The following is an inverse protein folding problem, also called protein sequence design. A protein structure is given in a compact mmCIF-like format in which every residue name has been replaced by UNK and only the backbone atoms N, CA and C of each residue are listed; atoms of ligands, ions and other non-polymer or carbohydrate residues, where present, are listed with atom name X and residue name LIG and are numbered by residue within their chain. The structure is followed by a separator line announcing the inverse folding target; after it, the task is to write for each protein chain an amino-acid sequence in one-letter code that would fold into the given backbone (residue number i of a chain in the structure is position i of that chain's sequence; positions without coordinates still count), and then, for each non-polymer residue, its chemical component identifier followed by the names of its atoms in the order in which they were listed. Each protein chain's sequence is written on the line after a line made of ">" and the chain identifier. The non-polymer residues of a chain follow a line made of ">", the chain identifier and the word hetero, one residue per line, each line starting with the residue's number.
data_IF_867190394967
#
_entry.id   IF_867190394967
#
_cell.length_a   1.000
_cell.length_b   1.000
_cell.length_c   1.000
_cell.angle_alpha   90.00
_cell.angle_beta   90.00
_cell.angle_gamma   90.00
#
_symmetry.space_group_name_H-M   'P 1'
#
loop_
_entity.id
_entity.type
_entity.pdbx_description
1 polymer ?
#
# COMPACT_ATOMS: atom_id res chain seq x y z
N UNK A 1 -0.87 -25.14 -9.57
CA UNK A 1 -1.04 -23.98 -8.68
C UNK A 1 -0.82 -23.54 -7.55
N UNK A 2 -0.54 -22.31 -7.47
CA UNK A 2 -0.04 -21.63 -6.34
C UNK A 2 -0.46 -20.18 -5.61
N UNK A 3 -0.35 -20.63 -3.82
CA UNK A 3 -1.36 -19.74 -3.73
C UNK A 3 -0.29 -18.45 -3.21
N UNK A 4 -0.19 -17.19 -3.65
CA UNK A 4 0.50 -16.20 -3.04
C UNK A 4 0.35 -15.20 -1.83
N UNK A 5 0.87 -15.75 -0.52
CA UNK A 5 0.69 -15.53 0.62
C UNK A 5 1.17 -14.45 0.55
N UNK A 6 0.67 -13.29 1.69
CA UNK A 6 1.57 -11.75 2.09
C UNK A 6 2.53 -11.95 2.83
N UNK A 7 2.73 -13.19 3.92
CA UNK A 7 3.24 -13.59 4.88
C UNK A 7 4.43 -13.69 4.83
N UNK A 8 5.28 -14.44 3.70
CA UNK A 8 6.55 -14.87 3.55
C UNK A 8 7.28 -13.55 2.62
N UNK A 9 6.20 -12.48 2.15
CA UNK A 9 7.04 -11.20 1.21
C UNK A 9 7.55 -10.79 2.46
N UNK A 10 6.13 -10.26 3.80
CA UNK A 10 6.42 -9.47 4.97
C UNK A 10 7.53 -9.95 5.56
N UNK A 11 7.85 -10.56 5.99
CA UNK A 11 8.72 -11.32 6.80
C UNK A 11 10.31 -11.13 6.02
N UNK A 12 10.64 -11.31 4.52
CA UNK A 12 11.33 -11.01 3.39
C UNK A 12 11.96 -9.27 3.82
N UNK A 13 10.40 -8.88 3.52
CA UNK A 13 10.94 -7.53 3.76
C UNK A 13 11.65 -6.95 5.16
N UNK A 14 11.07 -7.04 6.28
CA UNK A 14 11.56 -7.12 7.41
C UNK A 14 13.06 -7.60 7.46
N UNK A 15 13.10 -8.92 7.51
CA UNK A 15 14.95 -9.61 7.01
C UNK A 15 15.50 -8.48 6.36
N UNK A 16 15.16 -8.04 5.53
CA UNK A 16 16.32 -7.04 4.46
C UNK A 16 16.36 -5.50 5.43
N UNK A 17 15.38 -5.42 6.10
CA UNK A 17 15.30 -3.94 6.60
C UNK A 17 16.53 -4.29 7.81
N UNK A 18 16.28 -5.19 8.50
CA UNK A 18 16.83 -5.83 9.81
C UNK A 18 18.59 -4.93 10.30
N UNK A 19 19.31 -5.14 8.62
CA UNK A 19 20.44 -5.06 9.60
C UNK A 19 20.81 -3.58 8.96
N UNK A 20 20.06 -2.59 8.55
CA UNK A 20 19.91 -1.36 7.94
C UNK A 20 19.65 -0.68 9.16
N UNK A 21 18.57 -0.79 9.82
CA UNK A 21 18.11 -0.61 11.41
C UNK A 21 19.00 -0.76 12.54
N UNK A 22 19.43 -2.11 12.57
CA UNK A 22 20.85 -2.33 13.32
C UNK A 22 21.81 -0.76 13.45
N UNK A 23 21.98 -1.10 12.18
CA UNK A 23 23.09 -0.04 11.64
C UNK A 23 22.59 1.58 12.15
N UNK A 24 21.19 1.65 11.76
CA UNK A 24 20.88 3.04 12.75
C UNK A 24 21.03 3.20 14.26
N UNK A 25 20.71 2.26 14.99
CA UNK A 25 20.29 2.21 16.04
C UNK A 25 21.81 2.14 16.92
N UNK A 26 22.73 1.32 16.12
CA UNK A 26 24.62 2.01 16.56
C UNK A 26 24.70 3.14 16.35
N UNK A 27 24.46 4.23 15.50
CA UNK A 27 24.09 5.68 15.75
C UNK A 27 23.57 6.66 16.74
N UNK A 28 22.35 5.75 17.71
CA UNK A 28 21.52 5.74 18.60
C UNK A 28 20.26 7.03 17.91
N UNK A 29 19.93 6.37 16.89
CA UNK A 29 19.05 6.67 15.31
C UNK A 29 17.80 5.15 15.76
N UNK A 30 16.42 5.73 15.57
CA UNK A 30 15.47 4.84 15.84
C UNK A 30 14.47 5.08 14.65
N UNK A 31 14.16 4.80 13.67
CA UNK A 31 13.04 5.09 12.89
C UNK A 31 12.11 5.67 13.33
N UNK A 32 11.13 6.62 13.05
CA UNK A 32 9.91 6.40 13.93
C UNK A 32 8.53 7.33 12.87
N UNK A 33 7.75 6.44 12.64
CA UNK A 33 6.58 6.81 12.41
C UNK A 33 5.91 7.50 12.95
N UNK A 34 5.16 8.77 12.44
CA UNK A 34 4.67 9.77 13.12
C UNK A 34 3.08 9.54 12.61
N UNK A 35 2.17 8.90 13.55
CA UNK A 35 0.63 8.87 13.26
C UNK A 35 -0.10 10.21 13.78
N UNK A 36 -0.80 10.56 11.96
CA UNK A 36 -2.22 11.33 13.18
C UNK A 36 -3.62 11.51 13.11
N UNK A 37 -4.36 10.82 14.02
CA UNK A 37 -5.51 10.19 14.13
C UNK A 37 -6.82 11.26 14.76
N UNK A 38 -7.65 11.55 14.43
CA UNK A 38 -8.71 12.30 14.86
C UNK A 38 -9.87 11.20 15.25
N UNK A 39 -10.57 11.83 16.42
CA UNK A 39 -11.11 10.69 17.06
C UNK A 39 -10.88 9.53 17.28
N UNK A 40 -11.79 8.63 17.67
CA UNK A 40 -11.62 7.22 18.19
C UNK A 40 -12.33 6.18 17.14
N UNK A 41 -12.28 5.92 16.01
CA UNK A 41 -13.14 5.27 15.26
C UNK A 41 -12.52 3.72 15.16
N UNK A 42 -13.01 2.43 15.63
CA UNK A 42 -12.62 1.41 15.69
C UNK A 42 -11.97 0.35 14.48
N UNK A 43 -12.08 0.94 13.51
CA UNK A 43 -11.00 0.64 12.54
C UNK A 43 -9.65 1.39 12.68
N UNK A 44 -9.71 2.52 12.78
CA UNK A 44 -8.39 3.30 13.10
C UNK A 44 -7.56 3.12 14.14
N UNK A 45 -8.12 2.58 15.70
CA UNK A 45 -7.45 1.75 16.29
C UNK A 45 -7.21 0.56 16.64
N UNK A 46 -8.06 -0.55 15.51
CA UNK A 46 -7.39 -1.40 15.35
C UNK A 46 -6.20 -1.39 14.29
N UNK A 47 -6.36 -0.51 13.25
CA UNK A 47 -5.07 -0.31 12.53
C UNK A 47 -4.07 0.39 13.19
N UNK A 48 -3.58 1.15 13.99
CA UNK A 48 -2.79 1.82 14.81
C UNK A 48 -2.40 0.44 15.85
N UNK A 49 -2.66 -0.08 16.14
CA UNK A 49 -2.79 -1.31 17.55
C UNK A 49 -1.48 -2.40 16.38
N UNK A 50 -2.21 -2.60 14.97
CA UNK A 50 -1.19 -3.22 14.65
C UNK A 50 -0.33 -2.71 13.99
N UNK A 51 -0.50 -1.62 14.14
CA UNK A 51 1.44 -0.50 13.50
C UNK A 51 2.09 -0.65 14.37
N UNK A 52 1.74 -0.02 15.62
CA UNK A 52 2.52 -0.28 17.19
C UNK A 52 3.28 -1.30 16.93
N UNK A 53 2.20 -2.74 17.05
CA UNK A 53 3.10 -4.36 17.02
C UNK A 53 3.82 -4.56 16.42
N UNK A 54 3.58 -4.16 15.04
CA UNK A 54 4.71 -4.00 13.64
C UNK A 54 6.00 -3.43 14.22
N UNK A 55 6.30 -2.21 14.37
CA UNK A 55 7.07 -1.45 14.03
C UNK A 55 7.68 -2.01 15.87
N UNK A 56 7.16 -1.75 17.09
CA UNK A 56 7.75 -2.65 17.95
C UNK A 56 8.74 -3.53 17.97
N UNK A 57 8.18 -4.98 17.09
CA UNK A 57 8.61 -5.46 16.72
C UNK A 57 10.01 -5.65 15.57
N UNK A 58 10.05 -4.74 15.35
CA UNK A 58 11.31 -4.35 14.03
C UNK A 58 12.16 -3.47 15.34
N UNK A 59 12.29 -3.02 16.19
CA UNK A 59 13.34 -1.78 17.23
C UNK A 59 12.67 -0.68 16.31
N UNK A 60 11.96 -0.23 15.79
CA UNK A 60 11.01 0.99 15.43
C UNK A 60 9.84 1.27 16.10
N UNK A 61 10.03 3.09 15.77
CA UNK A 61 9.14 3.82 17.05
C UNK A 61 7.71 3.81 15.79
N UNK A 62 6.57 4.41 16.91
CA UNK A 62 5.22 4.84 16.33
C UNK A 62 5.18 5.89 16.98
N UNK A 63 4.89 7.74 16.76
CA UNK A 63 4.35 8.47 17.54
C UNK A 63 3.27 9.37 17.39
N UNK A 64 2.32 8.62 18.04
CA UNK A 64 0.77 8.83 17.91
C UNK A 64 0.03 10.40 18.25
N UNK A 65 -0.10 11.44 17.66
CA UNK A 65 -0.51 12.33 17.74
C UNK A 65 -2.36 11.84 17.76
N UNK A 66 -3.06 12.15 18.90
CA UNK A 66 -4.38 12.01 19.04
C UNK A 66 -5.24 13.34 19.00
N UNK A 67 -6.03 13.57 18.04
CA UNK A 67 -7.13 15.00 18.65
C UNK A 67 -8.24 14.72 18.37
N UNK A 68 -8.87 15.30 19.40
CA UNK A 68 -10.62 14.85 19.67
C UNK A 68 -11.15 14.96 18.05
N UNK A 69 -12.17 14.45 18.18
CA UNK A 69 -12.98 14.18 16.98
C UNK A 69 -13.98 15.51 16.63
N UNK A 70 -13.89 16.28 17.26
CA UNK A 70 -14.63 18.08 17.13
C UNK A 70 -13.51 18.92 17.15
N UNK A 71 -12.12 18.69 16.62
CA UNK A 71 -10.88 19.42 17.13
C UNK A 71 -10.80 20.33 15.94
N UNK A 72 -11.03 21.66 16.15
CA UNK A 72 -10.74 22.39 14.95
C UNK A 72 -9.70 22.36 13.65
N UNK A 73 -9.88 23.29 12.39
CA UNK A 73 -8.90 22.67 11.73
C UNK A 73 -7.62 23.25 11.57
N UNK A 74 -7.27 24.73 12.83
CA UNK A 74 -6.36 25.08 12.71
C UNK A 74 -5.75 24.42 14.13
N UNK A 75 -6.60 23.47 14.78
CA UNK A 75 -5.74 22.62 16.00
C UNK A 75 -5.30 21.45 15.05
N UNK A 76 -5.81 20.76 14.04
CA UNK A 76 -5.21 20.09 12.95
C UNK A 76 -3.74 19.77 12.45
N UNK A 77 -3.96 21.51 12.07
CA UNK A 77 -3.11 21.66 10.93
C UNK A 77 -1.83 22.23 11.88
N UNK A 78 -1.85 23.11 13.16
CA UNK A 78 -1.33 22.84 13.74
C UNK A 78 0.01 21.79 14.31
N UNK A 79 -1.33 21.05 14.81
CA UNK A 79 -0.34 19.30 15.27
C UNK A 79 0.75 18.88 14.12
N UNK A 80 -0.13 18.75 12.89
CA UNK A 80 0.67 18.27 11.81
C UNK A 80 1.80 19.28 11.50
N UNK A 81 1.97 20.09 11.49
CA UNK A 81 2.75 20.81 11.34
C UNK A 81 4.03 20.86 12.39
N UNK A 82 3.79 20.44 13.16
CA UNK A 82 4.76 20.41 14.63
C UNK A 82 4.94 18.95 14.17
N UNK A 83 4.56 17.99 13.68
CA UNK A 83 4.85 16.41 13.01
C UNK A 83 6.01 16.54 12.09
N UNK A 84 5.69 17.01 11.32
CA UNK A 84 6.64 17.81 9.83
C UNK A 84 7.73 18.14 9.97
N UNK A 85 7.47 19.37 11.38
CA UNK A 85 8.88 19.86 11.35
C UNK A 85 9.81 18.99 12.20
N UNK A 86 9.49 17.99 13.08
CA UNK A 86 9.86 17.00 13.89
C UNK A 86 11.15 16.39 13.33
N UNK A 87 12.32 16.56 13.74
CA UNK A 87 13.58 15.88 12.83
C UNK A 87 13.53 14.16 13.10
N UNK A 88 13.03 13.99 14.56
CA UNK A 88 12.74 12.85 14.97
C UNK A 88 12.12 11.68 14.36
N UNK A 89 11.09 12.62 13.70
CA UNK A 89 9.96 11.94 12.69
C UNK A 89 10.57 11.42 11.22
N UNK A 90 10.44 10.30 10.73
CA UNK A 90 10.97 10.11 9.14
C UNK A 90 9.96 9.13 8.71
N UNK A 91 8.58 9.09 9.18
CA UNK A 91 7.77 9.31 7.96
C UNK A 91 6.06 9.99 8.53
N UNK A 92 5.12 10.17 7.81
CA UNK A 92 4.02 10.69 8.57
C UNK A 92 2.63 10.06 7.76
N UNK A 93 1.87 9.38 8.44
CA UNK A 93 0.82 8.99 8.37
C UNK A 93 -0.34 9.49 8.75
N UNK A 94 -1.64 10.17 8.48
CA UNK A 94 -2.55 10.55 8.16
C UNK A 94 -3.95 9.74 8.37
N UNK A 95 -4.30 9.36 9.52
CA UNK A 95 -6.00 8.43 9.29
C UNK A 95 -6.79 9.26 8.50
N UNK A 96 -7.07 8.61 7.94
CA UNK A 96 -8.80 8.90 7.13
C UNK A 96 -9.60 8.22 6.67
N UNK A 97 -10.98 8.16 6.47
CA UNK A 97 -11.62 9.34 6.20
C UNK A 97 -11.52 10.32 7.59
N UNK A 98 -10.81 11.69 7.10
CA UNK A 98 -10.72 12.57 8.65
C UNK A 98 -12.72 13.10 8.74
N UNK A 99 -13.36 13.46 9.80
CA UNK A 99 -14.22 14.06 9.66
C UNK A 99 -14.39 15.26 8.63
N UNK A 100 -15.93 15.06 8.59
CA UNK A 100 -16.57 16.16 7.47
C UNK A 100 -16.17 17.33 7.53
N UNK A 101 -15.79 17.83 8.91
CA UNK A 101 -15.74 19.41 8.89
C UNK A 101 -14.10 20.36 9.08
N UNK A 102 -13.28 19.00 8.44
CA UNK A 102 -11.90 19.04 8.34
C UNK A 102 -11.45 18.68 6.74
N UNK A 103 -10.70 19.38 6.32
CA UNK A 103 -9.40 19.09 5.17
C UNK A 103 -8.07 18.60 5.68
N UNK A 104 -7.60 17.92 4.54
CA UNK A 104 -5.92 17.42 4.33
C UNK A 104 -5.65 18.08 3.44
N UNK A 105 -6.23 19.14 2.78
CA UNK A 105 -5.43 20.07 1.76
C UNK A 105 -4.23 20.55 1.99
N UNK A 106 -4.19 21.23 3.55
CA UNK A 106 -3.16 21.61 4.25
C UNK A 106 -1.72 20.50 4.42
N UNK A 107 -2.29 19.56 4.64
CA UNK A 107 -1.16 17.98 4.61
C UNK A 107 -0.89 17.88 3.00
N UNK A 108 -1.58 17.87 2.44
CA UNK A 108 -1.13 17.57 1.38
C UNK A 108 -0.85 18.83 0.24
N UNK A 109 -0.23 19.55 0.65
CA UNK A 109 0.04 20.59 0.12
C UNK A 109 1.91 21.64 0.98
N UNK A 110 1.33 20.90 2.38
CA UNK A 110 2.75 21.40 3.05
C UNK A 110 3.65 20.02 3.84
N UNK A 111 3.60 18.69 3.35
CA UNK A 111 3.94 17.77 4.01
C UNK A 111 5.30 17.65 3.21
N UNK A 112 6.35 17.38 4.05
CA UNK A 112 7.71 17.14 3.59
C UNK A 112 7.49 15.50 2.88
N UNK A 113 8.09 16.01 1.45
CA UNK A 113 7.60 14.95 0.48
C UNK A 113 8.70 13.43 0.52
N UNK A 114 9.88 13.98 2.14
CA UNK A 114 10.86 12.81 2.38
C UNK A 114 10.33 12.37 3.46
N UNK A 115 9.14 12.98 4.37
CA UNK A 115 8.41 12.11 5.27
C UNK A 115 6.84 11.66 4.82
N UNK A 116 6.59 11.73 3.79
CA UNK A 116 5.12 11.62 2.69
C UNK A 116 5.58 9.94 2.64
N UNK A 117 4.91 8.83 3.68
CA UNK A 117 4.59 7.63 3.63
C UNK A 117 3.16 7.46 2.70
N UNK A 118 2.29 8.11 2.80
CA UNK A 118 1.25 7.54 2.18
C UNK A 118 1.23 8.11 0.64
N UNK A 119 2.15 9.07 0.10
CA UNK A 119 2.14 9.82 -1.07
C UNK A 119 0.88 10.78 -1.23
N UNK A 120 0.22 11.38 -0.55
CA UNK A 120 -0.28 12.55 -0.75
C UNK A 120 0.39 13.76 -1.50
N UNK A 121 1.57 13.87 -1.36
CA UNK A 121 1.97 14.92 -2.33
C UNK A 121 2.26 14.87 -3.36
N UNK A 122 2.04 15.35 -4.60
CA UNK A 122 2.40 15.37 -6.03
C UNK A 122 3.28 15.13 -6.32
N UNK A 123 4.76 15.93 -5.57
CA UNK A 123 6.29 15.61 -6.10
C UNK A 123 6.24 14.14 -6.07
N UNK A 124 5.89 13.13 -5.22
CA UNK A 124 6.12 12.06 -4.84
C UNK A 124 5.33 11.12 -5.89
N UNK A 125 3.92 11.11 -6.53
CA UNK A 125 3.17 10.73 -7.20
C UNK A 125 3.89 11.26 -8.65
N UNK A 126 4.88 12.26 -8.87
CA UNK A 126 5.56 12.58 -10.11
C UNK A 126 6.49 11.84 -10.14
N UNK A 127 7.37 11.15 -9.07
CA UNK A 127 8.32 10.20 -9.20
C UNK A 127 7.83 8.82 -9.85
N UNK A 128 6.83 8.56 -9.15
CA UNK A 128 6.01 7.24 -9.56
C UNK A 128 6.27 7.00 -11.02
N UNK A 129 5.27 8.29 -11.83
CA UNK A 129 4.83 8.27 -13.22
C UNK A 129 6.35 8.81 -13.75
N UNK A 130 7.46 9.17 -13.39
CA UNK A 130 8.60 9.70 -14.13
C UNK A 130 9.34 8.33 -14.53
N UNK A 131 8.98 6.66 -13.24
CA UNK A 131 9.78 5.85 -13.37
C UNK A 131 10.99 5.79 -12.41
N UNK A 132 10.92 6.48 -11.67
CA UNK A 132 12.57 7.32 -10.95
C UNK A 132 12.73 5.78 -9.89
N UNK A 133 13.61 5.16 -9.91
CA UNK A 133 14.46 4.01 -9.16
C UNK A 133 14.43 4.55 -7.60
N UNK A 134 14.32 5.78 -7.33
CA UNK A 134 14.17 6.30 -5.66
C UNK A 134 13.28 6.23 -5.61
N UNK A 135 11.94 6.68 -5.68
CA UNK A 135 10.73 6.99 -6.00
C UNK A 135 10.35 5.61 -5.26
N UNK A 136 9.74 6.34 -4.06
CA UNK A 136 8.64 5.63 -3.85
C UNK A 136 7.26 5.41 -4.04
N UNK A 137 6.31 3.97 -3.86
CA UNK A 137 4.77 4.13 -4.35
C UNK A 137 3.69 3.99 -3.05
N UNK A 138 2.62 3.93 -3.19
CA UNK A 138 1.72 3.77 -2.43
C UNK A 138 1.71 2.85 -2.02
N UNK A 139 1.73 2.41 -0.53
CA UNK A 139 2.25 1.14 -0.01
C UNK A 139 1.66 0.02 -0.43
N UNK A 140 0.04 -0.07 -0.54
CA UNK A 140 -0.52 -1.01 -1.43
C UNK A 140 -0.07 -1.51 -2.34
N UNK A 141 0.42 -0.38 -3.65
CA UNK A 141 0.92 -0.46 -4.82
C UNK A 141 2.02 -1.32 -4.81
N UNK A 142 2.93 -0.94 -4.48
CA UNK A 142 4.36 -1.47 -3.70
C UNK A 142 4.09 -3.01 -3.33
N UNK A 143 3.34 -3.48 -2.68
CA UNK A 143 3.06 -4.17 -2.44
C UNK A 143 2.55 -5.72 -2.78
N UNK A 144 1.84 -4.86 -4.58
CA UNK A 144 1.44 -5.74 -5.07
C UNK A 144 2.61 -6.09 -6.05
N UNK A 145 3.42 -5.28 -6.08
CA UNK A 145 5.16 -5.40 -7.21
C UNK A 145 6.07 -6.34 -6.29
N UNK A 146 6.17 -6.01 -4.87
CA UNK A 146 6.80 -6.83 -3.96
C UNK A 146 6.31 -8.53 -3.99
N UNK A 147 5.17 -8.83 -4.13
CA UNK A 147 4.53 -10.11 -3.98
C UNK A 147 5.03 -10.31 -5.53
N UNK A 148 4.77 -10.19 -6.33
CA UNK A 148 5.25 -9.88 -8.00
C UNK A 148 6.82 -10.68 -7.89
N UNK A 149 7.77 -10.03 -7.73
CA UNK A 149 8.83 -10.40 -7.63
C UNK A 149 9.55 -11.12 -6.46
N UNK A 150 8.81 -11.32 -5.49
CA UNK A 150 9.17 -12.19 -4.67
C UNK A 150 8.98 -13.48 -5.23
N UNK A 151 7.34 -13.90 -5.47
CA UNK A 151 7.40 -15.12 -6.58
C UNK A 151 7.82 -15.46 -7.55
N UNK A 152 8.59 -14.68 -7.90
CA UNK A 152 9.38 -14.78 -9.08
C UNK A 152 8.16 -14.63 -10.71
N UNK A 153 7.30 -13.93 -10.59
CA UNK A 153 6.37 -13.64 -11.54
C UNK A 153 7.13 -12.93 -12.29
N UNK A 154 7.37 -13.70 -13.58
CA UNK A 154 7.66 -12.76 -14.78
C UNK A 154 6.95 -11.44 -15.44
N UNK A 155 6.60 -10.66 -15.64
CA UNK A 155 6.44 -8.98 -15.84
C UNK A 155 6.31 -9.03 -17.52
N UNK A 156 8.07 -8.64 -17.53
CA UNK A 156 8.67 -8.85 -19.22
C UNK A 156 8.15 -8.98 -20.04
N UNK A 157 7.26 -8.35 -21.21
CA UNK A 157 6.62 -8.72 -21.81
C UNK A 157 5.26 -9.46 -21.91
N UNK A 158 4.74 -9.48 -20.42
CA UNK A 158 3.58 -9.71 -20.37
C UNK A 158 2.09 -8.74 -20.31
N UNK A 159 1.28 -9.11 -20.68
CA UNK A 159 0.38 -8.45 -20.72
C UNK A 159 -0.39 -7.98 -19.23
N UNK A 160 -0.31 -7.13 -18.74
CA UNK A 160 -1.48 -6.90 -17.45
C UNK A 160 -2.99 -6.34 -17.53
N UNK A 161 -3.85 -6.62 -16.57
CA UNK A 161 -4.86 -6.28 -16.80
C UNK A 161 -5.16 -5.32 -15.14
N UNK A 162 -5.46 -4.18 -14.77
CA UNK A 162 -5.92 -3.79 -14.16
C UNK A 162 -7.11 -2.93 -13.52
N UNK A 163 -7.74 -3.72 -12.94
CA UNK A 163 -9.04 -3.35 -12.70
C UNK A 163 -9.11 -2.44 -11.39
N UNK A 164 -9.77 -1.23 -11.82
CA UNK A 164 -9.47 0.12 -11.18
C UNK A 164 -8.75 1.21 -11.37
N UNK A 165 -8.95 2.29 -11.06
CA UNK A 165 -8.43 3.56 -11.63
C UNK A 165 -8.30 4.70 -10.57
N UNK A 166 -8.27 4.03 -9.03
CA UNK A 166 -7.82 4.92 -7.88
C UNK A 166 -6.17 5.93 -8.10
N UNK A 167 -5.98 6.89 -7.53
CA UNK A 167 -5.20 7.12 -7.12
C UNK A 167 -4.20 6.86 -6.09
N UNK A 168 -4.93 5.76 -5.34
CA UNK A 168 -4.14 4.76 -4.07
C UNK A 168 -3.37 4.14 -4.58
N UNK A 169 -4.67 3.27 -5.52
CA UNK A 169 -4.14 1.66 -5.88
C UNK A 169 -3.88 1.43 -7.66
N UNK A 170 -4.86 1.76 -8.59
CA UNK A 170 -4.59 1.36 -9.56
C UNK A 170 -4.03 2.51 -10.50
N UNK A 171 -3.93 3.74 -10.64
CA UNK A 171 -2.89 4.05 -11.56
C UNK A 171 -1.42 3.52 -11.13
N UNK A 172 -0.92 3.76 -9.66
CA UNK A 172 0.15 3.67 -9.48
C UNK A 172 0.27 2.32 -9.31
N UNK A 173 -0.40 1.19 -9.23
CA UNK A 173 0.24 -0.34 -9.34
C UNK A 173 0.50 -0.19 -11.37
N UNK A 174 -0.75 0.39 -12.11
CA UNK A 174 -0.14 0.56 -13.49
C UNK A 174 1.39 0.57 -13.75
N UNK A 175 1.52 1.86 -13.17
CA UNK A 175 2.98 2.82 -13.45
C UNK A 175 3.61 2.12 -12.92
N UNK A 176 3.65 1.28 -12.01
CA UNK A 176 4.77 0.44 -11.61
C UNK A 176 4.96 -0.91 -12.32
N UNK A 177 3.75 -1.46 -12.82
CA UNK A 177 3.77 -2.76 -13.65
C UNK A 177 4.42 -2.46 -15.68
N UNK A 178 4.29 -1.10 -15.71
CA UNK A 178 5.00 -0.30 -16.87
C UNK A 178 6.97 0.01 -16.64
N UNK A 179 6.94 -0.24 -15.08
CA UNK A 179 8.67 0.03 -15.43
C UNK A 179 9.01 -1.38 -14.75
N UNK A 180 8.00 -1.90 -14.35
CA UNK A 180 8.38 -3.85 -14.69
C UNK A 180 8.20 -4.45 -15.84
N UNK A 181 7.95 -3.27 -17.00
CA UNK A 181 8.14 -3.68 -18.61
C UNK A 181 6.80 -5.10 -19.08
N UNK A 182 5.92 -4.36 -17.67
CA UNK A 182 5.07 -5.43 -18.82
C UNK A 182 4.20 -4.24 -19.86
N UNK A 183 3.17 -4.88 -20.63
CA UNK A 183 1.82 -4.17 -21.26
C UNK A 183 1.05 -3.90 -20.50
N UNK A 184 -0.07 -2.77 -19.85
CA UNK A 184 -1.05 -3.15 -19.43
C UNK A 184 -1.65 -2.37 -19.88
N UNK A 185 -3.25 -2.83 -19.50
CA UNK A 185 -4.75 -2.07 -19.80
C UNK A 185 -5.19 -1.85 -18.31
N UNK A 186 -6.04 -1.10 -18.13
CA UNK A 186 -6.72 -0.45 -16.98
C UNK A 186 -8.22 -0.82 -17.91
N UNK A 187 -8.76 -1.31 -16.90
CA UNK A 187 -10.18 -1.88 -16.45
C UNK A 187 -10.89 -0.78 -15.89
N UNK A 188 -12.21 -0.51 -15.95
CA UNK A 188 -12.99 0.28 -15.31
C UNK A 188 -14.29 0.27 -15.47
N UNK A 189 -15.41 0.90 -14.79
CA UNK A 189 -16.94 0.60 -15.15
C UNK A 189 -17.57 1.35 -16.50
N UNK A 190 -16.53 1.96 -16.87
CA UNK A 190 -16.89 2.17 -18.59
C UNK A 190 -16.20 1.61 -19.74
N UNK A 191 -15.16 0.68 -19.55
CA UNK A 191 -14.37 -0.37 -20.46
C UNK A 191 -15.85 -1.40 -20.74
N UNK A 192 -16.01 -1.70 -22.16
CA UNK A 192 -16.65 -2.01 -23.07
C UNK A 192 -16.87 -3.56 -22.71
N UNK A 193 -15.76 -4.55 -22.71
CA UNK A 193 -15.71 -5.85 -22.24
C UNK A 193 -14.68 -5.72 -21.18
N UNK A 194 -14.92 -5.83 -19.75
CA UNK A 194 -13.48 -6.23 -19.19
C UNK A 194 -13.48 -7.62 -19.06
N UNK A 195 -14.39 -8.78 -19.22
CA UNK A 195 -13.79 -9.99 -19.16
C UNK A 195 -12.99 -10.20 -20.56
N UNK A 196 -13.45 -9.46 -21.60
CA UNK A 196 -12.07 -10.21 -22.76
C UNK A 196 -10.83 -9.58 -22.15
N UNK A 197 -10.93 -8.38 -21.89
CA UNK A 197 -9.67 -7.75 -21.64
C UNK A 197 -8.73 -8.43 -20.81
N UNK A 198 -9.75 -8.93 -19.36
CA UNK A 198 -8.75 -9.83 -18.49
C UNK A 198 -8.88 -10.98 -18.90
N UNK A 199 -9.61 -11.86 -19.61
CA UNK A 199 -9.06 -13.72 -20.49
C UNK A 199 -7.74 -13.01 -21.16
N UNK A 200 -7.49 -12.03 -21.65
CA UNK A 200 -6.54 -11.90 -23.34
C UNK A 200 -5.11 -11.48 -21.83
N UNK A 201 -5.11 -11.12 -20.55
CA UNK A 201 -3.91 -10.86 -20.18
C UNK A 201 -3.39 -12.32 -19.50
N UNK A 202 -1.93 -11.97 -19.13
CA UNK A 202 -0.94 -13.25 -18.09
C UNK A 202 -1.75 -12.52 -16.48
N UNK A 203 -1.31 -11.04 -16.80
CA UNK A 203 -1.46 -10.92 -15.09
C UNK A 203 -2.46 -10.53 -14.66
N UNK A 204 -3.65 -10.63 -13.67
CA UNK A 204 -4.61 -9.35 -13.63
C UNK A 204 -4.62 -8.91 -11.87
N UNK A 205 -4.71 -7.41 -11.95
CA UNK A 205 -4.52 -7.03 -10.62
C UNK A 205 -6.03 -6.61 -10.27
N UNK A 206 -6.61 -6.98 -9.46
CA UNK A 206 -8.07 -6.85 -8.71
C UNK A 206 -7.65 -5.49 -7.89
N UNK A 207 -8.21 -4.56 -8.10
CA UNK A 207 -8.70 -3.30 -7.08
C UNK A 207 -9.74 -2.09 -7.69
N UNK A 208 -11.36 -2.78 -7.66
CA UNK A 208 -12.16 -2.27 -7.91
C UNK A 208 -12.76 -2.09 -6.67
N UNK A 209 -12.73 -2.31 -5.62
CA UNK A 209 -13.57 -2.50 -4.04
C UNK A 209 -14.93 -3.06 -4.57
N UNK A 210 -14.85 -3.87 -5.31
CA UNK A 210 -16.17 -4.97 -5.19
C UNK A 210 -16.35 -6.01 -5.10
N UNK A 211 -16.95 -6.64 -3.98
CA UNK A 211 -16.78 -7.98 -3.55
C UNK A 211 -16.96 -8.83 -4.52
N UNK A 212 -16.02 -10.30 -4.76
CA UNK A 212 -16.37 -11.15 -5.29
C UNK A 212 -16.75 -10.95 -7.20
N UNK A 213 -16.10 -9.39 -7.57
CA UNK A 213 -16.65 -9.69 -8.99
C UNK A 213 -15.72 -10.03 -10.13
N UNK A 214 -14.74 -10.17 -9.72
CA UNK A 214 -13.93 -11.28 -10.72
C UNK A 214 -14.48 -13.03 -10.47
N UNK A 215 -14.70 -13.17 -11.35
CA UNK A 215 -15.70 -15.05 -10.89
C UNK A 215 -15.03 -15.55 -12.28
N UNK A 216 -15.12 -16.92 -12.40
CA UNK A 216 -14.63 -17.29 -13.42
C UNK A 216 -14.90 -17.42 -14.80
N UNK A 217 -15.48 -16.40 -15.43
CA UNK A 217 -15.89 -15.90 -16.98
C UNK A 217 -14.73 -14.68 -16.85
N UNK A 218 -14.13 -14.12 -16.15
CA UNK A 218 -12.77 -13.26 -15.75
C UNK A 218 -11.45 -14.04 -16.43
N UNK A 219 -11.44 -15.37 -15.89
CA UNK A 219 -10.07 -15.65 -16.20
C UNK A 219 -10.01 -17.08 -16.93
N UNK A 220 -8.67 -17.39 -17.50
CA UNK A 220 -8.17 -18.83 -17.78
C UNK A 220 -7.37 -19.18 -17.10
N UNK A 221 -7.02 -20.61 -17.79
CA UNK A 221 -5.75 -21.62 -17.53
C UNK A 221 -4.40 -20.52 -17.41
N UNK A 222 -3.60 -20.48 -16.71
CA UNK A 222 -2.36 -20.07 -16.74
C UNK A 222 -2.09 -18.60 -16.70
N UNK A 223 -2.98 -18.24 -15.68
CA UNK A 223 -2.97 -16.82 -15.55
C UNK A 223 -2.31 -16.42 -13.59
N UNK A 224 -1.73 -15.21 -13.31
CA UNK A 224 -1.95 -14.66 -12.02
C UNK A 224 -2.77 -13.55 -11.90
N UNK A 225 -2.96 -14.19 -10.58
CA UNK A 225 -4.48 -13.43 -10.06
C UNK A 225 -3.87 -12.44 -9.00
N UNK A 226 -3.47 -11.48 -8.49
CA UNK A 226 -3.34 -10.57 -7.32
C UNK A 226 -4.78 -9.93 -7.08
N UNK A 227 -4.98 -9.77 -5.73
CA UNK A 227 -6.90 -9.36 -5.45
C UNK A 227 -5.78 -8.43 -3.86
N UNK A 228 -6.06 -7.65 -4.64
CA UNK A 228 -6.24 -5.83 -3.64
C UNK A 228 -7.42 -6.08 -3.03
N UNK A 229 -8.17 -5.92 -3.48
CA UNK A 229 -10.01 -5.81 -3.18
C UNK A 229 -9.60 -6.09 -1.14
N UNK A 230 -10.41 -5.52 -0.54
CA UNK A 230 -10.57 -5.37 1.16
C UNK A 230 -12.15 -4.74 0.94
N UNK A 231 -13.14 -5.80 1.23
CA UNK A 231 -14.08 -5.91 1.29
C UNK A 231 -15.12 -6.55 2.43
N UNK A 232 -16.40 -6.22 2.64
CA UNK A 232 -16.81 -7.18 3.55
C UNK A 232 -18.24 -7.55 3.09
N UNK A 233 -18.35 -8.87 3.00
CA UNK A 233 -19.62 -9.75 2.15
C UNK A 233 -21.08 -9.38 3.32
N UNK A 234 -21.61 -9.98 2.69
CA UNK A 234 -23.28 -10.18 3.16
C UNK A 234 -23.02 -11.00 4.57
N UNK A 235 -22.30 -11.85 5.10
CA UNK A 235 -22.55 -12.54 6.00
C UNK A 235 -20.88 -11.26 7.42
N UNK A 236 -20.69 -10.61 7.15
CA UNK A 236 -19.71 -9.59 7.32
C UNK A 236 -18.77 -10.34 7.58
N UNK A 237 -18.16 -11.18 6.43
CA UNK A 237 -16.90 -11.92 6.45
C UNK A 237 -15.96 -10.98 5.51
N UNK A 238 -14.56 -10.72 5.71
CA UNK A 238 -13.74 -10.32 5.22
C UNK A 238 -13.28 -11.27 3.59
N UNK A 239 -13.73 -10.39 2.36
CA UNK A 239 -13.12 -11.11 1.27
C UNK A 239 -12.55 -10.03 -0.02
N UNK A 240 -12.07 -10.69 -1.32
CA UNK A 240 -11.29 -9.48 -1.64
C UNK A 240 -12.29 -9.37 -2.96
N UNK A 241 -12.07 -9.24 -4.11
CA UNK A 241 -12.30 -8.30 -5.54
C UNK A 241 -12.63 -9.51 -5.89
N UNK A 242 -12.16 -10.66 -5.92
CA UNK A 242 -12.05 -12.01 -6.36
C UNK A 242 -12.67 -13.20 -6.07
N UNK A 243 -13.92 -13.60 -6.50
CA UNK A 243 -14.74 -14.80 -6.04
C UNK A 243 -13.15 -16.04 -6.26
N UNK A 244 -12.28 -16.05 -4.54
CA UNK A 244 -11.80 -16.87 -4.69
C UNK A 244 -12.19 -18.58 -4.82
N UNK A 245 -12.61 -18.89 -4.08
CA UNK A 245 -12.79 -20.30 -4.28
C UNK A 245 -13.26 -20.77 -5.70
N UNK A 246 -14.12 -19.61 -6.55
CA UNK A 246 -14.25 -20.35 -7.99
C UNK A 246 -13.06 -20.18 -8.84
N UNK A 247 -12.20 -18.90 -8.53
CA UNK A 247 -11.17 -18.81 -9.27
C UNK A 247 -9.86 -19.90 -8.95
N UNK A 248 -9.72 -19.70 -8.09
CA UNK A 248 -8.28 -20.37 -7.29
C UNK A 248 -8.30 -21.45 -8.25
N UNK A 249 -9.14 -22.72 -8.89
CA UNK A 249 -9.16 -23.53 -9.47
C UNK A 249 -8.47 -23.87 -10.90
N UNK A 250 -8.95 -22.73 -11.11
CA UNK A 250 -8.96 -22.57 -12.42
C UNK A 250 -7.45 -21.39 -13.30
N UNK A 251 -6.71 -20.55 -12.37
CA UNK A 251 -5.96 -20.13 -12.86
C UNK A 251 -4.36 -20.59 -12.30
N UNK A 252 -3.66 -20.03 -12.37
CA UNK A 252 -2.01 -20.90 -12.57
C UNK A 252 -1.83 -20.43 -10.51
N UNK A 253 -1.50 -19.29 -10.76
CA UNK A 253 -1.85 -18.26 -9.05
C UNK A 253 -2.29 -17.05 -8.87
N UNK A 254 -2.77 -17.33 -6.84
CA UNK A 254 -4.09 -16.00 -7.01
C UNK A 254 -3.76 -15.94 -5.31
N UNK A 255 -3.78 -14.59 -4.80
CA UNK A 255 -3.84 -13.83 -3.94
C UNK A 255 -4.79 -14.35 -3.03
N UNK A 256 -4.51 -14.65 -1.90
CA UNK A 256 -6.04 -14.53 -1.15
C UNK A 256 -6.52 -13.62 -0.53
N UNK A 257 -7.83 -13.48 0.07
CA UNK A 257 -8.08 -12.19 0.84
C UNK A 257 -9.00 -13.14 1.93
N UNK A 258 -8.42 -12.75 3.56
CA UNK A 258 -7.38 -11.86 4.01
C UNK A 258 -6.22 -12.75 3.56
N UNK A 259 -4.65 -12.42 3.90
CA UNK A 259 -3.69 -12.97 3.92
C UNK A 259 -2.60 -12.91 2.74
N UNK A 260 -3.03 -12.34 1.48
CA UNK A 260 -2.36 -11.64 0.15
C UNK A 260 -1.87 -10.30 0.46
N UNK A 261 -2.07 -9.38 -0.18
CA UNK A 261 -1.80 -8.15 -0.47
C UNK A 261 -1.59 -7.21 0.63
N UNK A 262 -2.96 -7.58 1.88
CA UNK A 262 -3.08 -6.52 2.16
C UNK A 262 -1.77 -6.54 4.04
N UNK A 263 -1.50 -8.24 3.81
CA UNK A 263 -0.81 -8.85 4.69
C UNK A 263 0.45 -8.14 4.60
N UNK A 264 1.62 -7.50 3.71
CA UNK A 264 2.80 -6.61 3.05
C UNK A 264 2.49 -5.09 3.22
N UNK A 265 1.13 -4.60 3.07
CA UNK A 265 1.20 -3.48 3.69
C UNK A 265 2.05 -2.28 4.44
N UNK A 266 1.77 -2.90 5.91
CA UNK A 266 2.35 -2.89 6.33
C UNK A 266 3.91 -2.77 7.25
N UNK A 267 4.79 -3.62 6.41
CA UNK A 267 5.58 -4.37 6.34
C UNK A 267 6.76 -3.28 4.75
N UNK A 268 6.17 -2.68 4.18
CA UNK A 268 6.13 -1.61 2.81
C UNK A 268 6.30 -0.02 3.90
N UNK A 269 5.07 -0.12 4.18
CA UNK A 269 5.20 1.18 5.25
C UNK A 269 6.39 1.76 6.50
N UNK A 270 6.94 0.57 6.66
CA UNK A 270 7.89 0.76 7.77
C UNK A 270 8.94 0.84 6.77
N UNK A 271 9.61 -0.31 5.75
CA UNK A 271 10.14 -0.04 4.78
C UNK A 271 10.52 1.60 4.35
N UNK A 272 9.53 2.32 4.28
CA UNK A 272 9.43 3.85 3.45
C UNK A 272 9.92 4.38 5.00
N UNK A 273 9.61 4.32 5.84
CA UNK A 273 9.79 5.16 7.52
C UNK A 273 11.47 4.62 7.21
N UNK A 274 12.16 3.50 7.08
CA UNK A 274 13.36 3.53 7.56
C UNK A 274 14.40 4.14 6.04
N UNK A 275 13.94 3.65 4.87
CA UNK A 275 14.19 4.21 3.83
C UNK A 275 14.71 5.80 4.11
N UNK A 276 13.27 6.61 4.41
CA UNK A 276 13.09 8.29 4.67
C UNK A 276 14.22 8.36 6.10
N UNK A 277 14.47 7.89 6.83
CA UNK A 277 15.71 7.63 7.99
C UNK A 277 16.39 7.64 7.80
N UNK A 278 17.04 6.93 6.74
CA UNK A 278 18.37 7.01 6.17
C UNK A 278 18.17 7.92 5.05
N UNK A 279 18.35 8.63 4.41
CA UNK A 279 18.17 9.70 3.52
C UNK A 279 18.22 11.14 4.81
N UNK A 280 17.22 11.03 5.62
CA UNK A 280 17.00 12.25 6.33
C UNK A 280 18.54 12.57 7.52
N UNK A 281 18.97 11.36 7.90
CA UNK A 281 19.88 11.62 8.91
C UNK A 281 21.17 10.88 8.25
N UNK A 282 21.29 10.96 6.59
CA UNK A 282 22.50 10.90 6.04
C UNK A 282 23.57 9.56 6.29
N UNK A 283 22.76 8.97 6.91
CA UNK A 283 23.12 7.69 7.27
C UNK A 283 23.46 6.14 6.05
N UNK A 284 23.73 6.47 4.96
CA UNK A 284 24.33 5.98 3.75
C UNK A 284 25.61 4.98 3.90
#
# INVERSE_FOLDING_TARGET
>A
MARLGGKEVSESIVADLKPVIEGLAGKGIIPTLGVLRVGERGDDLAYERGLLKKFESCDCKVAVTVLDAECSQEEMDAAFDKMNADKDIHGILVFRPLPKHLSDSHIIETIDPGKDVDFMNSRNLAGVLEGRKDAAAPCTAEAVISMIRHYGIETRGKKAVVIGRSLVIGKPVTLLLITENATVTVCHTKTADIKAECKAADIIVACCGVARMVTPDFVREGQVVIDVGMNVDGEGKLCGDVDYDAVEPIVDSISPVPGGVGSVTTSILLKHVVDNCVKICGAE
#
